data_IF_652546208006
#
_entry.id   IF_652546208006
#
_cell.length_a   1.000
_cell.length_b   1.000
_cell.length_c   1.000
_cell.angle_alpha   90.00
_cell.angle_beta   90.00
_cell.angle_gamma   90.00
#
_symmetry.space_group_name_H-M   'P 1'
#
loop_
_entity.id
_entity.type
_entity.pdbx_description
1 polymer ?
#
# COMPACT_ATOMS: atom_id res chain seq x y z
N UNK A 1 -25.15 -19.81 17.83
CA UNK A 1 -24.90 -19.43 16.18
C UNK A 1 -24.30 -17.86 16.07
N UNK A 2 -24.46 -16.79 16.61
CA UNK A 2 -23.83 -15.45 16.57
C UNK A 2 -22.32 -15.24 16.92
N UNK A 3 -22.42 -16.02 18.31
CA UNK A 3 -20.80 -15.58 18.47
C UNK A 3 -19.95 -16.24 17.65
N UNK A 4 -19.88 -17.34 17.44
CA UNK A 4 -19.19 -18.00 16.26
C UNK A 4 -19.13 -17.29 15.11
N UNK A 5 -19.91 -16.60 14.45
CA UNK A 5 -19.72 -15.80 13.24
C UNK A 5 -18.98 -14.96 13.72
N UNK A 6 -18.83 -13.85 15.39
CA UNK A 6 -18.48 -13.08 15.38
C UNK A 6 -16.50 -12.71 15.39
N UNK A 7 -16.59 -14.88 16.42
CA UNK A 7 -14.98 -14.95 16.66
C UNK A 7 -14.26 -15.05 15.13
N UNK A 8 -15.18 -15.74 14.16
CA UNK A 8 -14.21 -15.94 12.74
C UNK A 8 -13.86 -14.48 12.10
N UNK A 9 -15.15 -13.60 12.21
CA UNK A 9 -14.61 -12.17 11.55
C UNK A 9 -13.49 -11.44 12.47
N UNK A 10 -13.14 -11.80 13.44
CA UNK A 10 -11.87 -11.41 14.07
C UNK A 10 -10.65 -12.17 13.55
N UNK A 11 -10.92 -13.27 13.50
CA UNK A 11 -9.65 -14.21 12.95
C UNK A 11 -9.40 -13.61 11.45
N UNK A 12 -10.47 -13.52 10.68
CA UNK A 12 -10.34 -13.21 9.28
C UNK A 12 -9.78 -11.84 9.17
N UNK A 13 -10.22 -10.78 10.14
CA UNK A 13 -9.99 -9.56 10.00
C UNK A 13 -7.73 -9.44 10.01
N UNK A 14 -7.16 -10.42 11.69
CA UNK A 14 -6.09 -10.67 11.36
C UNK A 14 -5.35 -10.98 10.54
N UNK A 15 -5.86 -11.95 9.91
CA UNK A 15 -4.91 -12.52 8.44
C UNK A 15 -5.25 -11.97 7.11
N UNK A 16 -5.97 -10.99 6.82
CA UNK A 16 -6.02 -10.34 5.89
C UNK A 16 -5.41 -8.67 6.25
N UNK A 17 -5.04 -8.33 7.93
CA UNK A 17 -4.07 -7.26 8.26
C UNK A 17 -2.77 -8.41 7.94
N UNK A 18 -2.89 -9.18 8.23
CA UNK A 18 -1.43 -10.03 7.63
C UNK A 18 -0.72 -10.18 6.52
N UNK A 19 -1.43 -10.32 5.57
CA UNK A 19 -1.27 -10.45 4.17
C UNK A 19 -1.34 -9.41 3.52
N UNK A 20 -2.26 -8.46 4.33
CA UNK A 20 -1.41 -7.00 3.30
C UNK A 20 -0.41 -6.72 3.71
N UNK A 21 0.28 -6.63 4.82
CA UNK A 21 1.24 -5.63 5.75
C UNK A 21 2.76 -6.82 4.69
N UNK A 22 2.45 -7.80 4.08
CA UNK A 22 3.69 -8.50 4.18
C UNK A 22 3.68 -8.25 2.05
N UNK A 23 2.12 -8.32 1.46
CA UNK A 23 1.73 -7.65 0.31
C UNK A 23 2.61 -6.31 -0.03
N UNK A 24 2.35 -5.60 0.70
CA UNK A 24 3.07 -3.98 1.09
C UNK A 24 4.37 -3.72 0.94
N UNK A 25 4.97 -4.57 1.82
CA UNK A 25 6.37 -4.77 1.85
C UNK A 25 7.19 -5.34 0.21
N UNK A 26 6.51 -6.24 -0.19
CA UNK A 26 7.17 -6.86 -1.27
C UNK A 26 6.76 -6.32 -2.62
N UNK A 27 5.60 -5.00 -2.16
CA UNK A 27 5.35 -4.33 -3.15
C UNK A 27 6.37 -3.03 -3.32
N UNK A 28 6.71 -3.12 -1.99
CA UNK A 28 7.89 -1.69 -2.32
C UNK A 28 8.93 -2.07 -2.59
N UNK A 29 9.82 -3.47 -1.96
CA UNK A 29 10.84 -3.61 -2.86
C UNK A 29 10.97 -3.61 -4.02
N UNK A 30 9.70 -4.05 -4.83
CA UNK A 30 10.21 -4.22 -6.41
C UNK A 30 10.07 -3.09 -6.93
N UNK A 31 8.72 -2.08 -6.29
CA UNK A 31 9.17 -0.69 -6.52
C UNK A 31 10.07 -0.10 -6.78
N UNK A 32 10.85 -0.26 -5.71
CA UNK A 32 12.46 0.43 -5.23
C UNK A 32 13.41 -0.38 -6.31
N UNK A 33 13.54 -1.64 -6.85
CA UNK A 33 14.09 -2.15 -7.94
C UNK A 33 13.79 -1.46 -9.41
N UNK A 34 12.58 -1.58 -9.57
CA UNK A 34 12.29 -1.13 -10.91
C UNK A 34 12.70 0.84 -10.67
N UNK A 35 12.60 1.65 -9.90
CA UNK A 35 13.48 2.64 -9.49
C UNK A 35 15.17 2.62 -10.22
N UNK A 36 15.63 1.49 -9.57
CA UNK A 36 16.75 1.69 -9.45
C UNK A 36 17.22 1.04 -10.98
N UNK A 37 16.37 0.00 -10.65
CA UNK A 37 17.12 -0.31 -13.03
C UNK A 37 16.32 0.29 -13.83
N UNK A 38 15.91 1.68 -13.54
CA UNK A 38 15.53 2.50 -14.50
C UNK A 38 16.63 3.97 -14.74
N UNK A 39 16.92 4.18 -13.36
CA UNK A 39 18.63 4.72 -13.18
C UNK A 39 19.72 4.26 -13.78
N UNK A 40 19.66 3.01 -13.08
CA UNK A 40 20.95 1.56 -14.61
C UNK A 40 20.75 2.22 -15.92
N UNK A 41 19.36 2.22 -16.64
CA UNK A 41 19.13 2.18 -17.89
C UNK A 41 19.79 3.74 -18.61
N UNK A 42 19.71 4.54 -17.77
CA UNK A 42 19.95 6.22 -18.19
C UNK A 42 21.76 5.85 -18.18
N UNK A 43 22.41 5.18 -17.08
CA UNK A 43 23.55 5.15 -17.01
C UNK A 43 24.18 4.36 -17.96
N UNK A 44 23.49 3.41 -18.39
CA UNK A 44 24.30 1.91 -19.27
C UNK A 44 23.69 2.76 -20.70
N UNK A 45 23.18 3.86 -20.75
CA UNK A 45 23.12 4.38 -22.20
C UNK A 45 22.29 3.60 -23.21
N UNK A 46 21.11 2.54 -22.50
CA UNK A 46 19.94 1.95 -22.59
C UNK A 46 18.96 2.89 -22.69
N UNK A 47 19.00 3.77 -24.63
CA UNK A 47 17.63 4.43 -24.13
C UNK A 47 16.42 3.66 -24.50
N UNK A 48 16.06 3.59 -23.42
CA UNK A 48 14.30 2.74 -23.41
C UNK A 48 13.62 3.77 -23.54
N UNK A 49 13.60 4.96 -23.98
CA UNK A 49 12.42 6.38 -24.04
C UNK A 49 13.52 7.04 -24.59
N UNK A 50 13.50 7.50 -25.95
CA UNK A 50 14.09 8.48 -26.89
C UNK A 50 12.99 9.66 -26.38
N UNK A 51 12.09 9.56 -26.25
CA UNK A 51 11.01 11.30 -25.48
C UNK A 51 10.27 11.27 -24.68
N UNK A 52 11.10 10.49 -23.23
CA UNK A 52 10.52 10.39 -21.63
C UNK A 52 11.34 11.41 -20.74
N UNK A 53 11.17 12.88 -20.93
CA UNK A 53 11.69 13.48 -20.31
C UNK A 53 11.18 13.64 -18.86
N UNK A 54 12.45 13.02 -18.05
CA UNK A 54 11.99 12.64 -16.65
C UNK A 54 11.11 13.42 -15.48
N UNK A 55 11.29 15.01 -16.29
CA UNK A 55 10.71 15.89 -16.03
C UNK A 55 9.13 15.84 -16.10
N UNK A 56 8.97 15.10 -17.44
CA UNK A 56 7.47 15.37 -17.92
C UNK A 56 6.43 14.22 -17.05
N UNK A 57 6.88 13.31 -17.15
CA UNK A 57 6.16 11.81 -16.24
C UNK A 57 6.16 12.59 -14.51
N UNK A 58 7.45 12.67 -14.08
CA UNK A 58 6.61 13.08 -12.93
C UNK A 58 5.81 14.13 -13.09
N UNK A 59 5.91 15.31 -13.33
CA UNK A 59 5.04 16.36 -13.27
C UNK A 59 3.49 15.87 -14.04
N UNK A 60 3.37 14.91 -14.72
CA UNK A 60 1.86 13.96 -14.55
C UNK A 60 1.61 13.09 -13.68
N UNK A 61 2.50 12.39 -13.10
CA UNK A 61 2.29 11.44 -12.10
C UNK A 61 1.86 12.10 -10.70
N UNK A 62 2.49 13.77 -10.61
CA UNK A 62 2.39 13.80 -8.92
C UNK A 62 0.92 14.62 -8.98
N UNK A 63 0.02 14.88 -9.61
CA UNK A 63 -1.31 15.15 -9.60
C UNK A 63 -2.01 14.40 -9.53
N UNK A 64 -1.82 13.01 -10.46
CA UNK A 64 -2.72 11.81 -10.44
C UNK A 64 -2.21 11.30 -8.60
N UNK A 65 -1.26 11.72 -8.13
CA UNK A 65 -0.58 10.57 -7.02
C UNK A 65 -1.62 11.50 -5.80
N UNK A 66 -1.53 12.81 -6.15
CA UNK A 66 -2.21 14.03 -5.30
C UNK A 66 -3.77 13.42 -4.57
N UNK A 67 -4.36 13.50 -6.39
CA UNK A 67 -5.64 13.06 -6.93
C UNK A 67 -6.33 11.78 -6.01
N UNK A 68 -5.38 10.33 -6.35
CA UNK A 68 -5.57 9.43 -5.61
C UNK A 68 -5.12 9.25 -3.84
N UNK A 69 -4.12 10.10 -3.70
CA UNK A 69 -4.16 10.19 -2.09
C UNK A 69 -5.38 11.13 -1.72
N UNK A 70 -5.79 11.81 -2.26
CA UNK A 70 -7.01 12.60 -1.95
C UNK A 70 -8.44 11.91 -1.65
N UNK A 71 -8.33 11.26 -2.78
CA UNK A 71 -9.32 10.02 -2.88
C UNK A 71 -9.56 8.98 -1.96
N UNK A 72 -8.20 8.47 -1.39
CA UNK A 72 -7.89 7.74 -0.33
C UNK A 72 -8.12 8.28 0.85
N UNK A 73 -7.95 9.32 1.20
CA UNK A 73 -8.24 10.44 2.08
C UNK A 73 -9.33 10.42 2.60
N UNK A 74 -10.49 10.73 1.84
CA UNK A 74 -12.00 10.94 1.77
C UNK A 74 -12.65 9.63 1.88
N UNK A 75 -11.80 8.90 1.11
CA UNK A 75 -12.71 7.42 1.30
C UNK A 75 -12.56 6.46 2.49
N UNK A 76 -11.59 6.31 2.83
CA UNK A 76 -11.23 6.17 3.75
C UNK A 76 -11.16 7.45 4.89
N UNK A 77 -12.76 7.69 5.22
CA UNK A 77 -13.39 8.18 6.01
C UNK A 77 -12.52 6.55 7.39
N UNK A 78 -11.72 6.80 7.75
CA UNK A 78 -11.26 6.24 8.80
C UNK A 78 -12.17 7.17 10.14
N UNK A 79 -13.67 7.15 9.97
CA UNK A 79 -14.42 7.50 11.03
C UNK A 79 -13.71 7.54 12.44
N UNK A 80 -12.65 8.93 12.81
CA UNK A 80 -12.56 9.05 14.23
C UNK A 80 -13.18 9.62 15.20
N UNK A 81 -14.56 9.01 14.85
CA UNK A 81 -15.96 9.09 15.34
C UNK A 81 -16.12 8.09 16.34
N UNK A 82 -15.45 7.71 16.94
CA UNK A 82 -16.37 6.56 18.50
C UNK A 82 -16.15 5.36 18.03
N UNK A 83 -15.39 4.89 19.18
CA UNK A 83 -15.31 3.30 19.02
C UNK A 83 -14.48 2.23 17.63
N UNK A 84 -13.13 2.13 17.53
CA UNK A 84 -12.32 1.64 17.49
C UNK A 84 -12.69 0.12 17.59
N UNK A 85 -13.37 -0.48 16.43
CA UNK A 85 -14.03 -2.16 16.56
C UNK A 85 -12.97 -2.76 17.06
N UNK A 86 -12.91 -3.83 18.00
CA UNK A 86 -11.96 -4.73 18.37
C UNK A 86 -11.43 -5.63 16.61
N UNK A 87 -12.58 -5.43 15.76
CA UNK A 87 -11.74 -6.01 14.48
C UNK A 87 -11.15 -5.47 13.67
N UNK A 88 -11.20 -3.84 13.93
CA UNK A 88 -10.45 -2.93 13.13
C UNK A 88 -8.62 -2.84 13.69
N UNK A 89 -8.80 -2.85 15.19
CA UNK A 89 -7.88 -3.04 16.08
C UNK A 89 -6.82 -4.41 15.44
N UNK A 90 -7.45 -5.56 15.35
CA UNK A 90 -6.70 -7.11 14.97
C UNK A 90 -6.20 -6.82 13.74
N UNK A 91 -6.96 -6.01 12.93
CA UNK A 91 -6.49 -6.00 11.86
C UNK A 91 -5.35 -4.81 11.47
N UNK A 92 -5.06 -3.85 12.52
CA UNK A 92 -4.11 -3.07 12.14
C UNK A 92 -2.80 -3.79 13.13
N UNK A 93 -3.04 -4.67 13.77
CA UNK A 93 -2.28 -5.39 14.51
C UNK A 93 -1.91 -6.45 13.65
N UNK A 94 -2.44 -7.26 12.82
CA UNK A 94 -2.29 -8.23 11.73
C UNK A 94 -1.20 -7.82 11.14
N UNK A 95 -1.92 -6.17 9.75
CA UNK A 95 -1.05 -5.05 9.19
C UNK A 95 0.43 -5.15 9.48
N UNK A 96 0.92 -4.45 10.79
CA UNK A 96 1.51 -4.14 11.93
C UNK A 96 2.77 -5.10 11.97
N UNK A 97 2.03 -6.65 11.98
CA UNK A 97 2.56 -7.67 11.93
C UNK A 97 3.56 -8.22 10.83
N UNK A 98 2.56 -7.96 10.05
CA UNK A 98 3.11 -8.76 8.34
C UNK A 98 3.92 -7.44 8.08
N UNK A 99 3.89 -6.24 7.94
CA UNK A 99 4.85 -5.22 7.62
C UNK A 99 6.34 -5.74 7.97
N UNK A 100 6.45 -5.96 9.56
CA UNK A 100 7.50 -5.97 10.50
C UNK A 100 8.35 -7.54 10.09
N UNK A 101 7.33 -8.54 9.57
CA UNK A 101 7.79 -10.01 9.19
C UNK A 101 7.86 -10.58 7.75
N UNK A 102 6.71 -10.17 6.78
CA UNK A 102 7.01 -9.59 5.64
C UNK A 102 8.70 -9.06 5.12
#
# INVERSE_FOLDING_TARGET
MVELTGYILLIVALIDGLLFGLAIKKGVTSFILIVIALILSTYVGFSFAPHVSITNTTARLLPYIKTYASQITNDISIGFGGSLSLTVILFLIGLAVGLWKG
#
